data_IF_123820478613
#
_entry.id   IF_123820478613
#
_cell.length_a   1.000
_cell.length_b   1.000
_cell.length_c   1.000
_cell.angle_alpha   90.00
_cell.angle_beta   90.00
_cell.angle_gamma   90.00
#
_symmetry.space_group_name_H-M   'P 1'
#
loop_
_entity.id
_entity.type
_entity.pdbx_description
1 polymer ?
2 non-polymer ?
3 non-polymer ?
4 water ?
#
# COMPACT_ATOMS: atom_id res chain seq x y z
N UNK A 11 18.80 15.40 -17.83
CA UNK A 11 18.82 14.05 -17.18
C UNK A 11 17.53 13.82 -16.39
N UNK A 12 17.03 12.59 -16.40
CA UNK A 12 15.78 12.28 -15.71
C UNK A 12 15.88 12.24 -14.18
N UNK A 13 14.88 12.81 -13.51
CA UNK A 13 14.74 12.60 -12.09
C UNK A 13 14.24 11.17 -11.78
N UNK A 14 14.40 10.69 -10.52
CA UNK A 14 13.80 9.42 -10.14
C UNK A 14 12.32 9.36 -10.53
N UNK A 15 11.60 10.44 -10.29
CA UNK A 15 10.17 10.47 -10.62
C UNK A 15 9.95 10.17 -12.12
N UNK A 16 10.74 10.80 -12.98
CA UNK A 16 10.63 10.58 -14.44
C UNK A 16 11.00 9.15 -14.84
N UNK A 17 11.99 8.61 -14.16
CA UNK A 17 12.46 7.24 -14.42
C UNK A 17 11.34 6.27 -14.11
N UNK A 18 10.69 6.48 -12.96
CA UNK A 18 9.54 5.62 -12.59
C UNK A 18 8.35 5.84 -13.53
N UNK A 19 8.05 7.09 -13.84
CA UNK A 19 7.00 7.37 -14.83
C UNK A 19 7.27 6.64 -16.14
N UNK A 20 8.52 6.63 -16.56
CA UNK A 20 8.87 5.92 -17.81
C UNK A 20 8.55 4.41 -17.69
N UNK A 21 8.82 3.84 -16.53
CA UNK A 21 8.46 2.44 -16.30
C UNK A 21 6.96 2.25 -16.47
N UNK A 22 6.16 3.10 -15.83
CA UNK A 22 4.70 2.95 -15.90
C UNK A 22 4.20 3.12 -17.36
N UNK A 23 4.83 4.02 -18.10
CA UNK A 23 4.47 4.21 -19.53
C UNK A 23 4.75 2.90 -20.32
N UNK A 24 5.90 2.28 -20.04
CA UNK A 24 6.31 1.05 -20.71
C UNK A 24 5.33 -0.06 -20.30
N UNK A 25 4.88 -0.04 -19.05
CA UNK A 25 3.85 -1.01 -18.58
C UNK A 25 2.53 -0.86 -19.33
N UNK A 26 2.09 0.37 -19.55
CA UNK A 26 0.88 0.64 -20.35
C UNK A 26 1.01 0.11 -21.78
N UNK A 27 2.25 0.08 -22.30
CA UNK A 27 2.52 -0.39 -23.65
C UNK A 27 2.82 -1.89 -23.71
N UNK A 28 2.75 -2.57 -22.57
CA UNK A 28 3.08 -4.01 -22.49
C UNK A 28 4.46 -4.30 -23.03
N UNK A 29 5.41 -3.45 -22.66
CA UNK A 29 6.76 -3.58 -23.18
C UNK A 29 7.72 -3.94 -22.06
N UNK A 30 7.99 -5.23 -21.86
CA UNK A 30 8.87 -5.66 -20.75
C UNK A 30 10.32 -5.21 -20.87
N UNK A 31 10.85 -5.13 -22.09
CA UNK A 31 12.16 -4.58 -22.31
C UNK A 31 12.24 -3.15 -21.79
N UNK A 32 11.28 -2.31 -22.18
CA UNK A 32 11.28 -0.91 -21.71
C UNK A 32 11.01 -0.85 -20.21
N UNK A 33 10.12 -1.72 -19.72
CA UNK A 33 9.80 -1.73 -18.28
C UNK A 33 11.05 -1.99 -17.44
N UNK A 34 11.95 -2.80 -17.97
CA UNK A 34 13.16 -3.23 -17.24
C UNK A 34 14.40 -2.42 -17.57
N UNK A 35 14.26 -1.40 -18.43
CA UNK A 35 15.40 -0.69 -19.00
C UNK A 35 16.30 -0.06 -17.96
N UNK A 36 15.72 0.46 -16.88
CA UNK A 36 16.47 1.15 -15.83
C UNK A 36 16.65 0.34 -14.53
N UNK A 37 16.30 -0.93 -14.57
CA UNK A 37 16.45 -1.82 -13.44
C UNK A 37 17.94 -2.16 -13.23
N UNK A 38 18.46 -1.85 -12.04
CA UNK A 38 19.86 -2.12 -11.67
C UNK A 38 20.04 -3.59 -11.28
N UNK A 39 21.24 -4.14 -11.50
CA UNK A 39 21.49 -5.50 -10.96
C UNK A 39 21.34 -5.64 -9.44
N UNK A 40 21.46 -4.54 -8.71
CA UNK A 40 21.20 -4.50 -7.25
C UNK A 40 19.72 -4.53 -6.86
N UNK A 41 18.86 -4.59 -7.84
CA UNK A 41 17.40 -4.50 -7.63
C UNK A 41 16.93 -5.47 -6.53
N UNK A 42 16.04 -4.98 -5.66
CA UNK A 42 15.22 -5.85 -4.79
C UNK A 42 13.79 -5.46 -5.09
N UNK A 43 13.08 -6.37 -5.77
CA UNK A 43 11.72 -6.13 -6.26
C UNK A 43 10.82 -7.07 -5.49
N UNK A 44 10.02 -6.53 -4.58
CA UNK A 44 9.17 -7.34 -3.71
C UNK A 44 7.70 -7.32 -4.07
N UNK A 45 7.18 -8.50 -4.43
CA UNK A 45 5.75 -8.71 -4.58
C UNK A 45 5.22 -9.07 -3.19
N UNK A 46 4.04 -8.56 -2.82
CA UNK A 46 3.53 -8.65 -1.44
C UNK A 46 3.35 -10.11 -1.05
N UNK A 47 3.59 -10.42 0.23
CA UNK A 47 3.51 -11.77 0.75
C UNK A 47 2.27 -12.54 0.36
N UNK A 48 1.11 -11.87 0.45
CA UNK A 48 -0.17 -12.53 0.15
C UNK A 48 -0.58 -12.59 -1.34
N UNK A 49 0.26 -11.96 -2.18
CA UNK A 49 0.05 -11.90 -3.62
C UNK A 49 0.55 -13.20 -4.30
N UNK A 50 -0.12 -13.66 -5.35
CA UNK A 50 0.35 -14.97 -5.88
C UNK A 50 1.81 -15.01 -6.30
N UNK A 51 2.30 -13.90 -6.83
CA UNK A 51 3.72 -13.80 -7.24
C UNK A 51 4.68 -13.36 -6.10
N UNK A 52 4.22 -13.44 -4.86
CA UNK A 52 5.00 -13.14 -3.67
C UNK A 52 6.47 -13.50 -3.75
N UNK A 53 7.33 -12.61 -3.33
CA UNK A 53 8.73 -12.91 -3.15
C UNK A 53 9.54 -11.65 -3.43
N UNK A 54 10.86 -11.76 -3.25
CA UNK A 54 11.81 -10.69 -3.59
C UNK A 54 12.72 -11.17 -4.70
N UNK A 55 12.64 -10.49 -5.83
CA UNK A 55 13.34 -10.80 -7.06
C UNK A 55 14.52 -9.86 -7.24
N UNK A 56 15.63 -10.44 -7.70
CA UNK A 56 16.91 -9.75 -7.65
C UNK A 56 17.65 -9.63 -8.98
N UNK A 57 16.88 -9.70 -10.06
CA UNK A 57 17.36 -9.39 -11.38
C UNK A 57 16.15 -9.09 -12.28
N UNK A 58 16.40 -8.35 -13.35
CA UNK A 58 15.36 -8.10 -14.36
C UNK A 58 14.80 -9.38 -14.94
N UNK A 59 15.68 -10.33 -15.22
CA UNK A 59 15.26 -11.66 -15.69
C UNK A 59 14.29 -12.37 -14.71
N UNK A 60 14.58 -12.37 -13.41
CA UNK A 60 13.68 -12.99 -12.40
C UNK A 60 12.35 -12.27 -12.40
N UNK A 61 12.39 -10.95 -12.49
CA UNK A 61 11.13 -10.17 -12.50
C UNK A 61 10.27 -10.50 -13.71
N UNK A 62 10.89 -10.53 -14.87
CA UNK A 62 10.15 -10.82 -16.11
C UNK A 62 9.57 -12.22 -16.06
N UNK A 63 10.40 -13.19 -15.69
CA UNK A 63 9.98 -14.60 -15.68
C UNK A 63 9.00 -14.92 -14.55
N UNK A 64 9.31 -14.49 -13.34
CA UNK A 64 8.59 -15.02 -12.18
C UNK A 64 7.45 -14.12 -11.78
N UNK A 65 7.38 -12.93 -12.34
CA UNK A 65 6.29 -12.02 -12.05
C UNK A 65 5.49 -11.78 -13.34
N UNK A 66 6.05 -11.07 -14.30
CA UNK A 66 5.24 -10.64 -15.45
C UNK A 66 4.81 -11.85 -16.32
N UNK A 67 5.71 -12.77 -16.60
CA UNK A 67 5.31 -13.95 -17.39
C UNK A 67 4.22 -14.75 -16.71
N UNK A 68 4.36 -14.93 -15.38
CA UNK A 68 3.45 -15.72 -14.62
C UNK A 68 2.07 -15.05 -14.62
N UNK A 69 2.05 -13.72 -14.45
CA UNK A 69 0.79 -13.00 -14.51
C UNK A 69 0.10 -13.24 -15.87
N UNK A 70 0.88 -13.17 -16.94
CA UNK A 70 0.32 -13.38 -18.29
C UNK A 70 -0.22 -14.78 -18.51
N UNK A 71 0.45 -15.77 -17.91
CA UNK A 71 0.05 -17.15 -18.01
C UNK A 71 -1.23 -17.44 -17.23
N UNK A 72 -1.37 -16.85 -16.07
CA UNK A 72 -2.42 -17.22 -15.12
C UNK A 72 -3.69 -16.34 -15.11
N UNK A 73 -3.56 -15.18 -15.77
CA UNK A 73 -4.62 -14.15 -15.77
C UNK A 73 -4.84 -13.69 -17.21
N UNK A 74 -6.10 -13.40 -17.51
CA UNK A 74 -6.50 -12.71 -18.73
C UNK A 74 -6.71 -11.23 -18.46
N UNK A 75 -6.03 -10.38 -19.23
CA UNK A 75 -6.23 -8.96 -19.11
C UNK A 75 -5.75 -8.35 -17.81
N UNK A 76 -4.71 -8.93 -17.21
CA UNK A 76 -4.14 -8.35 -16.00
C UNK A 76 -3.67 -6.95 -16.33
N UNK A 77 -4.20 -5.99 -15.59
CA UNK A 77 -4.01 -4.58 -15.88
C UNK A 77 -3.66 -3.77 -14.65
N UNK A 78 -2.73 -2.80 -14.81
CA UNK A 78 -2.51 -1.77 -13.78
C UNK A 78 -2.82 -0.41 -14.42
N UNK A 79 -3.60 0.39 -13.73
CA UNK A 79 -3.89 1.75 -14.12
C UNK A 79 -3.38 2.71 -13.05
N UNK A 80 -2.47 3.58 -13.44
CA UNK A 80 -1.84 4.53 -12.54
C UNK A 80 -2.79 5.71 -12.31
N UNK A 81 -3.07 6.01 -11.05
CA UNK A 81 -3.95 7.12 -10.63
C UNK A 81 -3.15 8.35 -10.12
N UNK A 82 -2.08 8.10 -9.38
CA UNK A 82 -1.23 9.12 -8.75
C UNK A 82 0.23 8.69 -8.75
N UNK A 83 1.11 9.67 -8.79
CA UNK A 83 2.54 9.41 -8.67
C UNK A 83 3.14 10.48 -7.78
N UNK A 84 3.69 10.05 -6.65
CA UNK A 84 4.12 10.95 -5.60
C UNK A 84 5.64 11.03 -5.60
N UNK A 85 6.19 12.25 -5.61
CA UNK A 85 7.59 12.47 -5.75
C UNK A 85 8.22 12.70 -4.37
N UNK A 86 8.90 11.68 -3.82
CA UNK A 86 9.65 11.82 -2.57
C UNK A 86 11.16 11.82 -2.79
N UNK A 87 11.61 12.47 -3.86
CA UNK A 87 13.04 12.60 -4.13
C UNK A 87 13.56 11.34 -4.77
N UNK A 88 14.41 10.63 -4.03
CA UNK A 88 14.92 9.35 -4.53
C UNK A 88 13.91 8.23 -4.42
N UNK A 89 12.85 8.46 -3.64
CA UNK A 89 11.71 7.52 -3.50
C UNK A 89 10.52 8.07 -4.22
N UNK A 90 9.82 7.20 -4.96
CA UNK A 90 8.65 7.58 -5.70
C UNK A 90 7.57 6.59 -5.41
N UNK A 91 6.34 7.09 -5.23
CA UNK A 91 5.23 6.19 -4.85
C UNK A 91 4.13 6.28 -5.88
N UNK A 92 3.84 5.15 -6.55
CA UNK A 92 2.78 5.07 -7.52
C UNK A 92 1.54 4.49 -6.84
N UNK A 93 0.37 5.03 -7.17
CA UNK A 93 -0.89 4.53 -6.66
C UNK A 93 -1.84 4.29 -7.82
N UNK A 94 -2.59 3.21 -7.75
CA UNK A 94 -3.54 2.88 -8.81
C UNK A 94 -4.45 1.72 -8.52
N UNK A 95 -4.86 1.06 -9.57
CA UNK A 95 -5.81 -0.03 -9.50
C UNK A 95 -5.31 -1.17 -10.34
N UNK A 96 -5.43 -2.37 -9.79
CA UNK A 96 -5.28 -3.56 -10.57
C UNK A 96 -6.63 -4.15 -10.97
N UNK A 97 -6.67 -4.86 -12.10
CA UNK A 97 -7.83 -5.68 -12.46
C UNK A 97 -7.35 -6.86 -13.29
N UNK A 98 -8.17 -7.89 -13.38
CA UNK A 98 -7.79 -9.05 -14.16
C UNK A 98 -8.78 -10.17 -13.95
N UNK A 99 -8.72 -11.18 -14.83
CA UNK A 99 -9.59 -12.38 -14.76
C UNK A 99 -8.69 -13.61 -14.62
N UNK A 100 -8.94 -14.38 -13.58
CA UNK A 100 -8.10 -15.54 -13.30
C UNK A 100 -8.53 -16.65 -14.23
N UNK A 101 -7.58 -17.16 -15.01
CA UNK A 101 -7.94 -18.09 -16.09
C UNK A 101 -8.59 -19.38 -15.55
N UNK A 102 -8.10 -19.92 -14.44
CA UNK A 102 -8.64 -21.19 -13.93
C UNK A 102 -10.14 -21.12 -13.56
N UNK A 103 -10.58 -20.01 -12.98
CA UNK A 103 -11.94 -19.86 -12.45
C UNK A 103 -12.88 -18.97 -13.26
N UNK A 104 -12.30 -18.17 -14.15
CA UNK A 104 -12.98 -17.17 -14.92
C UNK A 104 -13.51 -16.02 -14.09
N UNK A 105 -13.03 -15.86 -12.85
CA UNK A 105 -13.48 -14.79 -11.95
C UNK A 105 -12.56 -13.56 -12.08
N UNK A 106 -13.16 -12.38 -12.07
CA UNK A 106 -12.41 -11.12 -12.14
C UNK A 106 -12.32 -10.46 -10.79
N UNK A 107 -11.39 -9.51 -10.68
CA UNK A 107 -11.28 -8.66 -9.50
C UNK A 107 -10.87 -7.27 -9.97
N UNK A 108 -11.05 -6.31 -9.06
CA UNK A 108 -10.43 -5.02 -9.18
C UNK A 108 -10.04 -4.59 -7.78
N UNK A 109 -8.90 -4.00 -7.61
CA UNK A 109 -8.53 -3.48 -6.29
C UNK A 109 -7.49 -2.39 -6.35
N UNK A 110 -7.21 -1.81 -5.20
CA UNK A 110 -6.23 -0.77 -5.10
C UNK A 110 -4.82 -1.33 -4.88
N UNK A 111 -3.84 -0.50 -5.21
CA UNK A 111 -2.45 -0.83 -5.03
C UNK A 111 -1.61 0.43 -4.93
N UNK A 112 -0.57 0.33 -4.09
CA UNK A 112 0.49 1.31 -4.03
C UNK A 112 1.83 0.58 -4.29
N UNK A 113 2.74 1.25 -5.00
CA UNK A 113 4.08 0.78 -5.25
C UNK A 113 5.08 1.80 -4.74
N UNK A 114 6.06 1.33 -3.96
CA UNK A 114 7.12 2.21 -3.45
C UNK A 114 8.39 1.83 -4.19
N UNK A 115 8.98 2.84 -4.82
CA UNK A 115 10.19 2.76 -5.65
C UNK A 115 11.32 3.55 -5.04
N UNK A 116 12.55 3.05 -5.21
CA UNK A 116 13.76 3.87 -4.97
C UNK A 116 14.74 3.78 -6.14
N UNK A 117 15.34 4.93 -6.45
CA UNK A 117 16.29 5.09 -7.53
C UNK A 117 17.60 5.54 -6.90
N UNK A 118 18.69 5.01 -7.43
CA UNK A 118 20.05 5.35 -7.02
C UNK A 118 20.93 5.51 -8.24
N UNK A 119 21.44 6.73 -8.41
CA UNK A 119 22.33 7.05 -9.53
C UNK A 119 21.71 6.65 -10.88
N UNK A 120 20.42 6.95 -11.02
CA UNK A 120 19.73 6.86 -12.29
C UNK A 120 19.14 5.51 -12.60
N UNK A 121 19.28 4.56 -11.68
CA UNK A 121 18.70 3.22 -11.83
C UNK A 121 17.77 2.84 -10.72
N UNK A 122 16.75 2.09 -11.08
CA UNK A 122 15.80 1.61 -10.09
C UNK A 122 16.45 0.46 -9.30
N UNK A 123 16.48 0.63 -7.98
CA UNK A 123 17.09 -0.35 -7.08
C UNK A 123 16.13 -1.01 -6.10
N UNK A 124 14.93 -0.49 -5.98
CA UNK A 124 13.94 -1.01 -5.03
C UNK A 124 12.55 -0.85 -5.58
N UNK A 125 11.73 -1.88 -5.41
CA UNK A 125 10.27 -1.85 -5.69
C UNK A 125 9.61 -2.70 -4.62
N UNK A 126 8.48 -2.19 -4.12
CA UNK A 126 7.63 -2.97 -3.21
C UNK A 126 6.19 -2.70 -3.48
N UNK A 127 5.43 -3.79 -3.57
CA UNK A 127 4.03 -3.79 -3.85
C UNK A 127 3.19 -3.86 -2.56
N UNK A 128 2.13 -3.05 -2.51
CA UNK A 128 1.15 -3.11 -1.42
C UNK A 128 -0.25 -3.12 -2.03
N UNK A 129 -0.90 -4.29 -2.03
CA UNK A 129 -2.17 -4.45 -2.72
C UNK A 129 -3.14 -5.30 -1.91
N UNK A 130 -4.39 -5.34 -2.39
CA UNK A 130 -5.51 -6.00 -1.67
C UNK A 130 -5.47 -7.48 -1.98
N UNK A 131 -4.54 -8.16 -1.31
CA UNK A 131 -4.30 -9.56 -1.59
C UNK A 131 -5.52 -10.46 -1.36
N UNK A 132 -6.41 -10.06 -0.45
CA UNK A 132 -7.68 -10.80 -0.26
C UNK A 132 -8.58 -10.74 -1.51
N UNK A 133 -8.75 -9.54 -2.05
CA UNK A 133 -9.54 -9.40 -3.27
C UNK A 133 -8.96 -10.19 -4.44
N UNK A 134 -7.64 -10.19 -4.58
CA UNK A 134 -7.00 -11.00 -5.64
C UNK A 134 -7.25 -12.52 -5.38
N UNK A 135 -7.05 -12.94 -4.14
CA UNK A 135 -7.24 -14.34 -3.72
C UNK A 135 -8.68 -14.83 -3.96
N UNK A 136 -9.64 -13.94 -3.78
CA UNK A 136 -11.08 -14.26 -3.99
C UNK A 136 -11.35 -14.70 -5.44
N UNK A 137 -10.71 -14.04 -6.39
CA UNK A 137 -10.83 -14.35 -7.84
C UNK A 137 -10.27 -15.74 -8.16
N UNK A 138 -9.37 -16.24 -7.30
CA UNK A 138 -8.67 -17.51 -7.55
C UNK A 138 -9.41 -18.68 -6.93
N UNK A 139 -10.37 -18.38 -6.05
CA UNK A 139 -11.17 -19.44 -5.42
C UNK A 139 -12.13 -20.08 -6.41
N UNK A 140 -12.14 -21.42 -6.46
CA UNK A 140 -13.14 -22.14 -7.23
C UNK A 140 -14.58 -21.81 -6.82
N UNK B 10 1.52 25.49 12.57
CA UNK B 10 1.30 26.57 11.55
C UNK B 10 2.42 26.52 10.51
N UNK B 11 3.67 26.45 10.98
CA UNK B 11 4.82 26.33 10.09
C UNK B 11 5.27 24.88 9.98
N UNK B 12 4.43 24.00 10.51
CA UNK B 12 4.76 22.60 10.60
C UNK B 12 4.43 21.86 9.30
N UNK B 13 5.34 21.03 8.80
CA UNK B 13 5.18 20.48 7.48
C UNK B 13 4.18 19.33 7.55
N UNK B 14 3.58 19.00 6.40
CA UNK B 14 2.80 17.74 6.38
C UNK B 14 3.50 16.50 6.92
N UNK B 15 4.78 16.33 6.59
CA UNK B 15 5.56 15.23 7.13
C UNK B 15 5.51 15.20 8.68
N UNK B 16 5.77 16.37 9.27
CA UNK B 16 5.77 16.49 10.75
C UNK B 16 4.41 16.22 11.35
N UNK B 17 3.37 16.75 10.70
CA UNK B 17 1.99 16.53 11.13
C UNK B 17 1.66 15.01 11.14
N UNK B 18 2.05 14.32 10.08
CA UNK B 18 1.80 12.88 10.00
C UNK B 18 2.67 12.12 10.99
N UNK B 19 3.95 12.50 11.11
CA UNK B 19 4.80 11.94 12.17
C UNK B 19 4.16 12.10 13.55
N UNK B 20 3.62 13.29 13.84
CA UNK B 20 2.93 13.52 15.13
C UNK B 20 1.76 12.53 15.33
N UNK B 21 0.98 12.34 14.27
CA UNK B 21 -0.09 11.34 14.30
C UNK B 21 0.44 9.95 14.68
N UNK B 22 1.49 9.51 14.01
CA UNK B 22 2.00 8.17 14.26
C UNK B 22 2.50 8.00 15.69
N UNK B 23 3.15 9.05 16.19
CA UNK B 23 3.63 9.03 17.56
C UNK B 23 2.46 8.88 18.54
N UNK B 24 1.41 9.66 18.33
CA UNK B 24 0.20 9.63 19.17
C UNK B 24 -0.46 8.28 19.09
N UNK B 25 -0.49 7.72 17.89
CA UNK B 25 -1.16 6.43 17.68
C UNK B 25 -0.44 5.31 18.41
N UNK B 26 0.88 5.34 18.36
CA UNK B 26 1.66 4.34 19.02
C UNK B 26 1.45 4.34 20.55
N UNK B 27 1.25 5.51 21.12
CA UNK B 27 1.11 5.59 22.57
C UNK B 27 -0.37 5.63 23.01
N UNK B 28 -1.27 5.43 22.04
CA UNK B 28 -2.69 5.37 22.24
C UNK B 28 -3.28 6.60 22.89
N UNK B 29 -2.94 7.75 22.30
CA UNK B 29 -3.48 9.03 22.67
C UNK B 29 -4.46 9.52 21.61
N UNK B 30 -5.73 9.09 21.68
CA UNK B 30 -6.67 9.43 20.60
C UNK B 30 -6.92 10.90 20.39
N UNK B 31 -6.86 11.72 21.45
CA UNK B 31 -7.00 13.16 21.28
C UNK B 31 -5.91 13.70 20.38
N UNK B 32 -4.67 13.34 20.66
CA UNK B 32 -3.55 13.78 19.80
C UNK B 32 -3.60 13.12 18.40
N UNK B 33 -3.96 11.84 18.33
CA UNK B 33 -4.12 11.19 17.02
C UNK B 33 -4.99 11.98 16.08
N UNK B 34 -6.11 12.46 16.60
CA UNK B 34 -7.14 13.10 15.77
C UNK B 34 -7.05 14.64 15.72
N UNK B 35 -6.06 15.21 16.38
CA UNK B 35 -5.96 16.69 16.59
C UNK B 35 -5.91 17.46 15.27
N UNK B 36 -5.24 16.89 14.25
CA UNK B 36 -5.03 17.59 12.98
C UNK B 36 -5.94 17.07 11.86
N UNK B 37 -6.93 16.25 12.22
CA UNK B 37 -7.87 15.72 11.24
C UNK B 37 -8.81 16.83 10.78
N UNK B 38 -8.90 17.01 9.46
CA UNK B 38 -9.78 18.05 8.90
C UNK B 38 -11.24 17.65 9.03
N UNK B 39 -12.12 18.66 9.16
CA UNK B 39 -13.55 18.42 9.04
C UNK B 39 -13.90 17.64 7.77
N UNK B 40 -13.17 17.94 6.69
CA UNK B 40 -13.44 17.36 5.39
C UNK B 40 -12.67 16.03 5.17
N UNK B 41 -12.18 15.42 6.26
CA UNK B 41 -11.40 14.17 6.16
C UNK B 41 -12.09 13.08 5.31
N UNK B 42 -11.31 12.40 4.46
CA UNK B 42 -11.68 11.12 3.86
C UNK B 42 -10.60 10.10 4.26
N UNK B 43 -10.97 9.16 5.12
CA UNK B 43 -10.06 8.17 5.68
C UNK B 43 -10.55 6.80 5.20
N UNK B 44 -9.79 6.20 4.30
CA UNK B 44 -10.12 4.95 3.67
C UNK B 44 -9.29 3.74 4.19
N UNK B 45 -9.99 2.81 4.81
CA UNK B 45 -9.46 1.50 5.19
C UNK B 45 -9.70 0.62 3.94
N UNK B 46 -8.68 -0.19 3.60
CA UNK B 46 -8.73 -0.96 2.37
C UNK B 46 -9.93 -1.90 2.26
N UNK B 47 -10.43 -2.12 1.03
CA UNK B 47 -11.64 -2.85 0.79
C UNK B 47 -11.59 -4.23 1.45
N UNK B 48 -10.45 -4.93 1.33
CA UNK B 48 -10.33 -6.27 1.95
C UNK B 48 -10.01 -6.32 3.42
N UNK B 49 -9.83 -5.15 4.04
CA UNK B 49 -9.46 -5.06 5.48
C UNK B 49 -10.76 -5.14 6.31
N UNK B 50 -10.74 -5.75 7.53
CA UNK B 50 -12.02 -5.86 8.26
C UNK B 50 -12.75 -4.55 8.52
N UNK B 51 -11.98 -3.50 8.78
CA UNK B 51 -12.50 -2.15 8.95
C UNK B 51 -12.79 -1.34 7.65
N UNK B 52 -12.77 -2.04 6.50
CA UNK B 52 -12.97 -1.47 5.19
C UNK B 52 -14.00 -0.36 5.19
N UNK B 53 -13.71 0.70 4.46
CA UNK B 53 -14.67 1.76 4.25
C UNK B 53 -14.02 3.13 4.18
N UNK B 54 -14.79 4.16 3.84
CA UNK B 54 -14.32 5.56 3.86
C UNK B 54 -15.09 6.32 4.94
N UNK B 55 -14.32 6.86 5.89
CA UNK B 55 -14.85 7.53 7.09
C UNK B 55 -14.61 9.00 7.00
N UNK B 56 -15.57 9.77 7.47
CA UNK B 56 -15.66 11.19 7.08
C UNK B 56 -15.69 12.13 8.29
N UNK B 57 -15.27 11.64 9.46
CA UNK B 57 -15.08 12.49 10.63
C UNK B 57 -14.16 11.78 11.56
N UNK B 58 -13.53 12.55 12.44
CA UNK B 58 -12.73 11.97 13.51
C UNK B 58 -13.55 10.97 14.36
N UNK B 59 -14.80 11.32 14.69
CA UNK B 59 -15.67 10.42 15.46
C UNK B 59 -15.85 9.08 14.78
N UNK B 60 -16.10 9.10 13.48
CA UNK B 60 -16.26 7.87 12.71
C UNK B 60 -15.00 7.03 12.75
N UNK B 61 -13.87 7.69 12.56
CA UNK B 61 -12.60 6.97 12.52
C UNK B 61 -12.35 6.31 13.86
N UNK B 62 -12.58 7.04 14.95
CA UNK B 62 -12.30 6.46 16.29
C UNK B 62 -13.23 5.29 16.52
N UNK B 63 -14.52 5.50 16.30
CA UNK B 63 -15.51 4.44 16.59
C UNK B 63 -15.40 3.24 15.65
N UNK B 64 -15.34 3.49 14.35
CA UNK B 64 -15.48 2.39 13.37
C UNK B 64 -14.17 1.77 12.92
N UNK B 65 -13.04 2.41 13.26
CA UNK B 65 -11.73 1.85 12.95
C UNK B 65 -10.99 1.49 14.25
N UNK B 66 -10.54 2.49 15.00
CA UNK B 66 -9.65 2.19 16.12
C UNK B 66 -10.33 1.44 17.25
N UNK B 67 -11.55 1.85 17.61
CA UNK B 67 -12.28 1.12 18.67
C UNK B 67 -12.48 -0.35 18.27
N UNK B 68 -12.90 -0.59 17.02
CA UNK B 68 -13.17 -1.94 16.55
C UNK B 68 -11.88 -2.77 16.58
N UNK B 69 -10.76 -2.17 16.20
CA UNK B 69 -9.49 -2.89 16.25
C UNK B 69 -9.20 -3.37 17.68
N UNK B 70 -9.41 -2.47 18.66
CA UNK B 70 -9.18 -2.78 20.09
C UNK B 70 -10.10 -3.85 20.58
N UNK B 71 -11.33 -3.87 20.09
CA UNK B 71 -12.31 -4.87 20.53
C UNK B 71 -12.04 -6.27 19.92
N UNK B 72 -11.54 -6.32 18.69
CA UNK B 72 -11.51 -7.59 17.95
C UNK B 72 -10.13 -8.26 17.92
N UNK B 73 -9.10 -7.52 18.31
CA UNK B 73 -7.70 -7.94 18.29
C UNK B 73 -7.04 -7.64 19.63
N UNK B 74 -6.17 -8.56 20.04
CA UNK B 74 -5.23 -8.38 21.14
C UNK B 74 -3.91 -7.86 20.58
N UNK B 75 -3.45 -6.70 21.06
CA UNK B 75 -2.14 -6.23 20.73
C UNK B 75 -1.95 -5.80 19.28
N UNK B 76 -3.02 -5.29 18.69
CA UNK B 76 -2.98 -4.76 17.34
C UNK B 76 -1.98 -3.60 17.30
N UNK B 77 -0.95 -3.74 16.46
CA UNK B 77 0.19 -2.81 16.47
C UNK B 77 0.60 -2.40 15.06
N UNK B 78 0.99 -1.14 14.91
CA UNK B 78 1.66 -0.65 13.71
C UNK B 78 3.05 -0.20 14.10
N UNK B 79 4.02 -0.68 13.36
CA UNK B 79 5.40 -0.30 13.54
C UNK B 79 5.85 0.43 12.29
N UNK B 80 6.17 1.71 12.43
CA UNK B 80 6.63 2.53 11.33
C UNK B 80 8.08 2.26 10.99
N UNK B 81 8.32 1.95 9.71
CA UNK B 81 9.64 1.62 9.19
C UNK B 81 10.23 2.76 8.35
N UNK B 82 9.39 3.45 7.60
CA UNK B 82 9.80 4.52 6.67
C UNK B 82 8.75 5.56 6.59
N UNK B 83 9.16 6.79 6.33
CA UNK B 83 8.20 7.87 6.15
C UNK B 83 8.72 8.76 5.03
N UNK B 84 7.98 8.80 3.92
CA UNK B 84 8.45 9.42 2.71
C UNK B 84 7.75 10.74 2.51
N UNK B 85 8.54 11.79 2.38
CA UNK B 85 8.06 13.17 2.28
C UNK B 85 7.88 13.53 0.81
N UNK B 86 6.63 13.56 0.32
CA UNK B 86 6.32 14.01 -1.05
C UNK B 86 5.55 15.35 -0.98
N UNK B 87 5.89 16.18 0.00
CA UNK B 87 5.36 17.54 0.05
C UNK B 87 4.04 17.60 0.76
N UNK B 88 2.96 17.80 0.02
CA UNK B 88 1.63 17.78 0.62
C UNK B 88 1.14 16.37 0.86
N UNK B 89 1.76 15.41 0.18
CA UNK B 89 1.49 14.00 0.43
C UNK B 89 2.65 13.42 1.23
N UNK B 90 2.32 12.45 2.08
CA UNK B 90 3.32 11.80 2.92
C UNK B 90 2.97 10.31 2.88
N UNK B 91 3.96 9.41 2.76
CA UNK B 91 3.66 7.97 2.69
C UNK B 91 4.42 7.26 3.83
N UNK B 92 3.64 6.64 4.71
CA UNK B 92 4.20 5.83 5.81
C UNK B 92 4.27 4.38 5.35
N UNK B 93 5.31 3.64 5.78
CA UNK B 93 5.43 2.23 5.43
C UNK B 93 5.85 1.52 6.70
N UNK B 94 5.30 0.34 6.95
CA UNK B 94 5.73 -0.43 8.10
C UNK B 94 5.05 -1.77 8.14
N UNK B 95 4.83 -2.25 9.36
CA UNK B 95 4.29 -3.57 9.61
C UNK B 95 3.14 -3.50 10.60
N UNK B 96 2.12 -4.28 10.34
CA UNK B 96 1.05 -4.55 11.26
C UNK B 96 1.27 -5.90 11.88
N UNK B 97 0.78 -6.06 13.11
CA UNK B 97 0.74 -7.35 13.79
C UNK B 97 -0.42 -7.33 14.79
N UNK B 98 -0.87 -8.51 15.18
CA UNK B 98 -1.99 -8.59 16.09
C UNK B 98 -2.45 -10.03 16.23
N UNK B 99 -3.27 -10.30 17.24
CA UNK B 99 -3.86 -11.62 17.48
C UNK B 99 -5.40 -11.43 17.49
N UNK B 100 -6.07 -12.14 16.59
CA UNK B 100 -7.52 -12.04 16.49
C UNK B 100 -8.14 -12.77 17.67
N UNK B 101 -8.93 -12.04 18.44
CA UNK B 101 -9.46 -12.60 19.70
C UNK B 101 -10.33 -13.84 19.52
N UNK B 102 -11.14 -13.87 18.46
CA UNK B 102 -12.08 -15.01 18.26
C UNK B 102 -11.39 -16.36 17.97
N UNK B 103 -10.26 -16.31 17.30
CA UNK B 103 -9.56 -17.52 16.85
C UNK B 103 -8.26 -17.76 17.62
N UNK B 104 -7.66 -16.71 18.21
CA UNK B 104 -6.39 -16.81 18.90
C UNK B 104 -5.17 -16.82 17.97
N UNK B 105 -5.41 -16.58 16.67
CA UNK B 105 -4.39 -16.62 15.64
C UNK B 105 -3.76 -15.25 15.44
N UNK B 106 -2.44 -15.21 15.33
CA UNK B 106 -1.71 -13.97 15.02
C UNK B 106 -1.36 -13.86 13.54
N UNK B 107 -0.99 -12.65 13.13
CA UNK B 107 -0.46 -12.36 11.80
C UNK B 107 0.56 -11.25 11.96
N UNK B 108 1.40 -11.12 10.94
CA UNK B 108 2.24 -9.96 10.75
C UNK B 108 2.27 -9.69 9.24
N UNK B 109 2.15 -8.45 8.85
CA UNK B 109 2.26 -8.14 7.40
C UNK B 109 2.69 -6.69 7.14
N UNK B 110 2.93 -6.37 5.88
CA UNK B 110 3.32 -5.04 5.48
C UNK B 110 2.14 -4.14 5.23
N UNK B 111 2.40 -2.84 5.31
CA UNK B 111 1.38 -1.84 5.07
C UNK B 111 2.05 -0.55 4.59
N UNK B 112 1.40 0.12 3.65
CA UNK B 112 1.69 1.50 3.31
C UNK B 112 0.43 2.36 3.53
N UNK B 113 0.65 3.59 4.03
CA UNK B 113 -0.39 4.58 4.23
C UNK B 113 -0.06 5.83 3.44
N UNK B 114 -1.02 6.26 2.62
CA UNK B 114 -0.87 7.50 1.85
C UNK B 114 -1.73 8.61 2.48
N UNK B 115 -1.07 9.70 2.84
CA UNK B 115 -1.68 10.82 3.56
C UNK B 115 -1.61 12.07 2.69
N UNK B 116 -2.63 12.93 2.79
CA UNK B 116 -2.60 14.26 2.18
C UNK B 116 -2.98 15.30 3.24
N UNK B 117 -2.19 16.38 3.31
CA UNK B 117 -2.43 17.49 4.24
C UNK B 117 -2.69 18.73 3.38
N UNK B 118 -3.69 19.50 3.81
CA UNK B 118 -3.99 20.80 3.21
C UNK B 118 -4.20 21.81 4.36
N UNK B 119 -3.48 22.92 4.28
CA UNK B 119 -3.63 24.02 5.23
C UNK B 119 -3.51 23.53 6.66
N UNK B 120 -2.50 22.68 6.90
CA UNK B 120 -2.18 22.20 8.23
C UNK B 120 -3.05 21.09 8.79
N UNK B 121 -3.98 20.58 7.98
CA UNK B 121 -4.88 19.54 8.42
C UNK B 121 -4.78 18.32 7.51
N UNK B 122 -4.87 17.17 8.13
CA UNK B 122 -4.93 15.92 7.38
C UNK B 122 -6.31 15.81 6.73
N UNK B 123 -6.31 15.77 5.39
CA UNK B 123 -7.58 15.65 4.63
C UNK B 123 -7.83 14.29 3.95
N UNK B 124 -6.80 13.50 3.75
CA UNK B 124 -6.97 12.15 3.18
C UNK B 124 -5.97 11.15 3.81
N UNK B 125 -6.48 9.96 4.04
CA UNK B 125 -5.69 8.79 4.46
C UNK B 125 -6.17 7.62 3.63
N UNK B 126 -5.24 6.82 3.14
CA UNK B 126 -5.62 5.57 2.50
C UNK B 126 -4.65 4.44 2.91
N UNK B 127 -5.20 3.29 3.28
CA UNK B 127 -4.45 2.16 3.74
C UNK B 127 -4.26 1.12 2.58
N UNK B 128 -3.04 0.58 2.46
CA UNK B 128 -2.73 -0.47 1.52
C UNK B 128 -1.99 -1.59 2.26
N UNK B 129 -2.66 -2.69 2.60
CA UNK B 129 -2.08 -3.75 3.41
C UNK B 129 -2.41 -5.13 2.91
N UNK B 130 -1.78 -6.14 3.53
CA UNK B 130 -1.89 -7.53 3.08
C UNK B 130 -3.13 -8.13 3.65
N UNK B 131 -4.23 -7.78 3.02
CA UNK B 131 -5.53 -8.20 3.52
C UNK B 131 -5.73 -9.71 3.61
N UNK B 132 -5.06 -10.47 2.74
CA UNK B 132 -5.14 -11.93 2.82
C UNK B 132 -4.52 -12.42 4.13
N UNK B 133 -3.34 -11.92 4.48
CA UNK B 133 -2.71 -12.36 5.76
C UNK B 133 -3.53 -11.97 6.97
N UNK B 134 -4.15 -10.79 6.98
CA UNK B 134 -5.04 -10.43 8.07
C UNK B 134 -6.26 -11.37 8.13
N UNK B 135 -6.84 -11.61 6.98
CA UNK B 135 -7.96 -12.54 6.84
C UNK B 135 -7.63 -13.98 7.31
N UNK B 136 -6.42 -14.45 7.07
CA UNK B 136 -6.00 -15.79 7.51
C UNK B 136 -6.10 -15.92 9.03
N UNK B 137 -5.77 -14.85 9.74
CA UNK B 137 -5.81 -14.84 11.19
C UNK B 137 -7.27 -14.93 11.71
N UNK B 138 -8.23 -14.56 10.86
CA UNK B 138 -9.63 -14.50 11.24
C UNK B 138 -10.36 -15.77 10.86
N UNK B 139 -9.63 -16.74 10.32
CA UNK B 139 -10.21 -18.04 9.96
C UNK B 139 -10.17 -19.01 11.11
N UNK B 140 -11.33 -19.61 11.46
CA UNK B 140 -11.33 -20.72 12.41
C UNK B 140 -10.42 -21.86 11.96
X LIG C 1 3.99 -2.46 -12.74
X LIG C 1 4.60 -2.69 -13.83
X LIG C 1 2.74 -2.34 -12.84
X LIG C 1 4.71 -2.33 -11.45
X LIG D 1 3.21 -5.96 -10.14
X LIG D 1 2.17 -5.29 -10.48
X LIG D 1 3.63 -5.89 -8.94
X LIG D 1 3.90 -6.79 -11.14
X LIG E 1 -5.23 1.72 10.38
X LIG E 1 -4.09 1.27 10.67
X LIG E 1 -5.54 1.82 9.17
X LIG E 1 -6.15 2.16 11.47
X LIG F 1 -9.13 -16.70 3.72
X LIG F 1 -8.49 -17.09 4.73
X LIG F 1 -8.78 -17.20 2.62
X LIG F 1 -10.26 -15.73 3.82
X LIG G 1 -3.08 15.01 24.86
X LIG G 1 -2.22 14.81 23.97
X LIG G 1 -4.03 14.21 24.88
X LIG G 1 -2.96 16.14 25.85
X LIG H 1 -3.00 4.48 11.15
X LIG H 1 -2.99 5.68 10.45
X LIG H 1 -1.98 4.63 12.25
X LIG H 1 -2.60 5.30 13.31
X LIG H 1 -1.47 3.25 12.68
X LIG H 1 -2.51 2.32 12.93
#
# INVERSE_FOLDING_TARGET
GXRNPSEDHXMRTPYQIVADHYAASDRHDPAAMMADIAPAIEWTEMAGFPCAGTYRSADEIVRNVFRRLGEEWDGYTFKLDALHDAGDTVIGVGRYSGTYRRTGKSFECRVAHVWRVDAGKIVHFEQFTDTLLVAQAMQP
GXRNPSEDHMMRTPYQIVADHYAASDRHDPAAMMADIAPAIEWTEMAGFPCAGTYRSADEIVRNVFRRLGEEWDGYTFKLDALHDAGDTVIGVGRYSGTYRRTGKSFECRVAHVWRVDAGKIVHFEQFTDTLLVAQAMQP
ACT C O OXT CH3
ACT C O OXT CH3
ACT C O OXT CH3
ACT C O OXT CH3
ACT C O OXT CH3
GOL C1 O1 C2 O2 C3 O3
#
